data_IF_020167516010
#
_entry.id   IF_020167516010
#
_cell.length_a   1.000
_cell.length_b   1.000
_cell.length_c   1.000
_cell.angle_alpha   90.00
_cell.angle_beta   90.00
_cell.angle_gamma   90.00
#
_symmetry.space_group_name_H-M   'P 1'
#
loop_
_entity.id
_entity.type
_entity.pdbx_description
1 polymer ?
#
# COMPACT_ATOMS: atom_id res chain seq x y z
N UNK A 1 13.06 6.81 20.70
CA UNK A 1 12.99 5.98 20.08
C UNK A 1 14.18 4.87 19.86
N UNK A 2 14.76 3.70 20.60
CA UNK A 2 15.57 3.16 19.97
C UNK A 2 15.84 2.84 18.41
N UNK A 3 16.54 2.94 17.62
CA UNK A 3 17.00 2.56 16.31
C UNK A 3 16.24 0.85 16.01
N UNK A 4 15.57 0.20 15.40
CA UNK A 4 15.32 -0.95 15.43
C UNK A 4 16.76 -1.67 15.03
N UNK A 5 17.34 -3.20 15.51
CA UNK A 5 18.49 -3.63 15.44
C UNK A 5 18.87 -3.55 13.22
N UNK A 6 19.84 -2.99 13.01
CA UNK A 6 20.53 -2.97 11.87
C UNK A 6 20.62 -4.08 11.20
N UNK A 7 19.57 -4.94 10.67
CA UNK A 7 19.63 -5.92 9.67
C UNK A 7 20.21 -4.88 8.23
N UNK A 8 21.20 -5.71 7.57
CA UNK A 8 21.42 -4.64 6.51
C UNK A 8 20.78 -5.07 5.54
N UNK A 9 19.57 -4.42 5.37
CA UNK A 9 18.55 -3.98 4.70
C UNK A 9 19.07 -2.79 3.66
N UNK A 10 19.57 -3.06 2.46
CA UNK A 10 19.30 -2.46 1.26
C UNK A 10 18.12 -1.50 1.12
N UNK A 11 17.98 -0.34 1.42
CA UNK A 11 17.22 0.72 0.99
C UNK A 11 17.22 1.45 -0.54
N UNK A 12 16.62 1.67 -0.96
CA UNK A 12 16.38 2.80 -1.94
C UNK A 12 15.42 3.65 -2.48
N UNK A 13 15.00 4.63 -2.49
CA UNK A 13 14.13 5.70 -2.50
C UNK A 13 13.80 5.90 -3.74
N UNK A 14 13.17 5.94 -4.97
CA UNK A 14 12.74 6.61 -6.21
C UNK A 14 11.47 7.34 -6.29
N UNK A 15 11.50 8.84 -7.13
CA UNK A 15 10.16 9.16 -7.58
C UNK A 15 9.48 8.42 -8.76
N UNK A 16 9.53 7.61 -9.26
CA UNK A 16 8.82 7.18 -10.22
C UNK A 16 8.59 5.63 -9.70
N UNK A 17 7.17 5.05 -10.14
CA UNK A 17 6.68 3.92 -10.26
C UNK A 17 7.72 3.14 -11.15
N UNK A 18 7.87 3.67 -12.18
CA UNK A 18 7.90 2.32 -13.32
C UNK A 18 9.76 2.16 -12.95
N UNK A 19 10.61 2.59 -12.28
CA UNK A 19 11.48 2.20 -11.74
C UNK A 19 11.27 0.84 -10.37
N UNK A 20 10.67 0.71 -9.62
CA UNK A 20 10.32 0.13 -8.73
C UNK A 20 9.54 -0.91 -9.11
N UNK A 21 8.92 -0.94 -9.80
CA UNK A 21 7.06 -1.80 -9.86
C UNK A 21 8.18 -3.39 -10.50
N UNK A 22 9.14 -3.30 -11.43
CA UNK A 22 9.50 -4.49 -12.05
C UNK A 22 10.29 -5.30 -11.00
N UNK A 23 10.76 -4.77 -10.04
CA UNK A 23 11.58 -5.52 -9.28
C UNK A 23 10.92 -5.61 -7.94
N UNK A 24 9.80 -5.39 -7.80
CA UNK A 24 8.37 -5.70 -6.64
C UNK A 24 8.34 -6.96 -6.23
N UNK A 25 8.34 -7.57 -4.83
CA UNK A 25 7.50 -8.95 -5.04
C UNK A 25 5.82 -8.18 -3.80
N UNK A 26 5.89 -7.17 -3.27
CA UNK A 26 4.88 -6.56 -2.46
C UNK A 26 4.58 -4.95 -3.07
N UNK A 27 3.80 -4.98 -4.03
CA UNK A 27 3.80 -3.22 -4.02
C UNK A 27 2.46 -2.97 -2.38
N UNK A 28 3.39 -2.09 -1.43
CA UNK A 28 2.18 -1.68 -0.70
C UNK A 28 1.85 -0.52 -0.54
N UNK A 29 0.74 0.05 -1.29
CA UNK A 29 0.05 1.12 -2.01
C UNK A 29 -0.70 2.07 0.08
N UNK A 30 -0.22 3.15 -0.11
CA UNK A 30 -0.82 3.71 0.69
C UNK A 30 -1.78 5.16 0.81
N UNK A 31 -3.06 5.60 0.89
CA UNK A 31 -3.97 6.11 0.92
C UNK A 31 -3.09 7.77 1.39
N UNK A 32 -3.20 8.98 0.57
CA UNK A 32 -3.15 10.24 0.93
C UNK A 32 -3.97 10.64 1.98
N UNK A 33 -3.62 10.68 3.58
CA UNK A 33 -4.27 11.24 4.35
C UNK A 33 -4.56 12.78 4.47
N UNK A 34 -6.01 13.06 4.09
CA UNK A 34 -6.49 14.66 4.16
C UNK A 34 -6.28 15.02 5.15
N UNK A 35 -6.47 14.64 6.84
CA UNK A 35 -6.26 14.51 7.74
C UNK A 35 -5.06 15.15 8.64
N UNK A 36 -4.34 14.90 7.74
CA UNK A 36 -3.00 15.28 8.30
C UNK A 36 -2.04 16.79 7.52
N UNK A 37 -3.33 17.33 6.63
CA UNK A 37 -3.07 18.41 6.24
C UNK A 37 -3.55 19.69 7.08
N UNK A 38 -2.29 21.12 7.19
CA UNK A 38 -3.04 22.26 8.04
C UNK A 38 -4.34 22.78 7.51
N UNK A 39 -4.31 22.62 5.94
CA UNK A 39 -5.37 22.86 5.39
C UNK A 39 -6.00 22.60 4.07
N UNK A 40 -7.14 22.43 3.72
CA UNK A 40 -8.10 21.45 2.88
C UNK A 40 -7.31 22.01 1.18
N UNK A 41 -6.80 23.31 1.00
CA UNK A 41 -5.95 23.97 0.12
C UNK A 41 -4.31 23.47 -0.19
N UNK A 42 -3.20 22.79 0.98
CA UNK A 42 -2.63 22.45 0.62
C UNK A 42 -2.77 20.93 0.33
N UNK A 43 -4.14 19.90 0.90
CA UNK A 43 -4.29 18.66 0.48
C UNK A 43 -4.51 18.89 -1.06
N UNK A 44 -5.37 19.64 -1.57
CA UNK A 44 -6.10 19.95 -2.93
C UNK A 44 -4.72 19.98 -3.70
N UNK A 45 -3.94 20.75 -3.21
CA UNK A 45 -2.49 21.44 -4.20
C UNK A 45 -2.09 20.27 -4.81
N UNK A 46 -1.79 19.10 -3.41
CA UNK A 46 -1.13 17.57 -3.75
C UNK A 46 -1.89 16.94 -4.58
N UNK A 47 -3.17 16.59 -4.26
CA UNK A 47 -3.49 15.48 -4.50
C UNK A 47 -4.25 15.92 -6.03
N UNK A 48 -4.47 17.56 -6.85
CA UNK A 48 -4.41 17.64 -7.75
C UNK A 48 -3.24 18.03 -8.67
N UNK A 49 -1.70 17.54 -8.27
CA UNK A 49 -0.53 17.61 -8.81
C UNK A 49 -0.53 16.24 -9.88
N UNK A 50 0.16 16.97 -10.98
CA UNK A 50 0.84 15.74 -11.85
C UNK A 50 1.57 14.50 -10.97
N UNK A 51 2.85 15.40 -9.70
CA UNK A 51 3.22 14.16 -8.67
C UNK A 51 2.42 13.08 -8.39
N UNK A 52 1.27 13.39 -7.63
CA UNK A 52 0.02 12.46 -7.24
C UNK A 52 0.04 11.66 -8.03
N UNK A 53 -0.65 11.93 -9.36
CA UNK A 53 -0.93 10.88 -10.68
C UNK A 53 0.08 10.06 -10.90
N UNK A 54 1.60 10.15 -10.44
CA UNK A 54 2.72 9.28 -11.04
C UNK A 54 3.03 8.28 -9.66
N UNK A 55 1.86 8.48 -8.58
CA UNK A 55 2.14 7.24 -7.77
C UNK A 55 0.89 6.27 -7.49
N UNK A 56 -0.10 7.38 -8.29
CA UNK A 56 -1.49 6.27 -9.09
C UNK A 56 -1.08 4.98 -9.62
N UNK A 57 -2.00 3.66 -9.64
CA UNK A 57 -1.68 2.63 -10.18
C UNK A 57 -3.05 2.56 -10.52
N UNK A 58 -3.09 2.03 -12.34
CA UNK A 58 -4.02 1.68 -12.61
C UNK A 58 -3.15 0.03 -13.51
N UNK A 59 -4.37 -0.67 -14.26
CA UNK A 59 -4.00 -2.06 -14.77
C UNK A 59 -2.24 -1.67 -15.53
N UNK A 60 -2.37 -0.73 -16.79
CA UNK A 60 -1.45 -0.28 -17.22
C UNK A 60 0.10 -0.11 -16.69
N UNK A 61 -0.48 0.52 -15.81
CA UNK A 61 1.28 0.71 -14.46
C UNK A 61 1.79 -0.40 -13.72
N UNK A 62 0.98 -1.08 -13.89
CA UNK A 62 0.99 -2.96 -13.11
C UNK A 62 1.48 -3.95 -13.98
N UNK A 63 1.50 -3.40 -15.14
CA UNK A 63 2.06 -4.31 -16.21
C UNK A 63 3.17 -5.06 -16.28
N UNK A 64 3.85 -3.95 -15.77
CA UNK A 64 5.86 -4.53 -15.67
C UNK A 64 6.01 -5.49 -14.37
N UNK A 65 4.76 -5.41 -13.24
CA UNK A 65 5.15 -5.89 -12.02
C UNK A 65 5.43 -7.39 -12.62
N UNK A 66 6.07 -7.91 -11.28
CA UNK A 66 6.22 -10.09 -11.53
C UNK A 66 5.10 -10.41 -11.50
N UNK A 67 4.62 -11.39 -12.30
CA UNK A 67 3.58 -12.39 -12.07
C UNK A 67 3.50 -12.62 -10.81
N UNK A 68 4.11 -12.91 -10.14
CA UNK A 68 3.73 -13.47 -8.96
C UNK A 68 4.25 -12.13 -7.94
N UNK A 69 4.22 -10.88 -8.32
CA UNK A 69 3.91 -9.80 -7.41
C UNK A 69 2.68 -9.76 -6.48
N UNK A 70 2.44 -9.07 -4.88
CA UNK A 70 0.78 -8.96 -4.45
C UNK A 70 0.92 -7.31 -4.68
N UNK A 71 -0.18 -6.67 -4.31
CA UNK A 71 -0.61 -5.25 -4.69
C UNK A 71 -1.52 -5.53 -2.97
N UNK A 72 -0.90 -4.71 -1.82
CA UNK A 72 -1.60 -4.87 -0.40
C UNK A 72 -2.12 -3.18 -0.51
N UNK A 73 -3.05 -2.77 0.31
CA UNK A 73 -3.05 -1.49 0.59
C UNK A 73 -4.17 -1.79 2.43
N UNK A 74 -3.96 -0.84 3.15
CA UNK A 74 -4.46 -0.96 4.21
C UNK A 74 -6.02 -0.53 4.11
N UNK A 75 -6.61 -0.08 3.14
CA UNK A 75 -8.30 0.52 3.40
C UNK A 75 -8.25 1.70 4.47
N UNK A 76 -9.51 2.50 3.67
CA UNK A 76 -10.38 2.55 2.59
C UNK A 76 -9.10 3.41 1.30
N UNK A 77 -8.83 2.79 0.15
CA UNK A 77 -8.84 3.60 -0.74
C UNK A 77 -9.42 4.84 -1.24
N UNK A 78 -8.99 5.74 -2.05
CA UNK A 78 -9.73 6.75 -2.68
C UNK A 78 -9.06 6.81 -4.56
N UNK A 79 -8.49 7.80 -4.67
CA UNK A 79 -7.82 7.28 -6.47
C UNK A 79 -6.26 7.22 -6.28
N UNK A 80 -5.56 6.63 -5.57
CA UNK A 80 -4.48 5.86 -5.64
C UNK A 80 -4.31 4.81 -6.32
N UNK A 81 -5.61 3.59 -6.30
CA UNK A 81 -5.28 2.74 -7.12
C UNK A 81 -6.85 2.55 -8.04
N UNK A 82 -6.82 2.52 -8.86
CA UNK A 82 -7.99 2.46 -10.21
C UNK A 82 -8.76 1.58 -10.16
N UNK A 83 -9.99 1.39 -9.94
CA UNK A 83 -10.94 -0.10 -9.69
C UNK A 83 -10.64 -0.72 -10.54
N UNK A 84 -9.66 -0.48 -11.67
CA UNK A 84 -10.17 -1.87 -12.89
C UNK A 84 -8.43 -2.71 -12.96
N UNK A 85 -7.34 -2.14 -11.20
CA UNK A 85 -6.96 -3.13 -10.78
C UNK A 85 -7.42 -4.12 -10.30
N UNK A 86 -8.81 -4.15 -9.64
CA UNK A 86 -9.51 -5.17 -8.72
C UNK A 86 -9.87 -6.83 -9.44
N UNK A 87 -9.78 -6.55 -10.45
CA UNK A 87 -10.01 -7.55 -11.35
C UNK A 87 -8.67 -8.32 -11.41
N UNK A 88 -7.25 -8.24 -11.15
CA UNK A 88 -6.46 -8.24 -11.19
C UNK A 88 -6.17 -9.63 -10.18
N UNK A 89 -5.26 -10.49 -10.34
CA UNK A 89 -5.09 -11.80 -9.87
C UNK A 89 -4.19 -11.80 -8.66
N UNK A 90 -2.97 -10.36 -8.46
CA UNK A 90 -1.34 -10.04 -8.13
C UNK A 90 -3.09 -8.81 -6.47
N UNK A 91 -4.09 -8.01 -6.78
CA UNK A 91 -4.39 -7.67 -6.27
C UNK A 91 -5.00 -8.54 -4.66
N UNK A 92 -4.15 -8.32 -3.95
CA UNK A 92 -4.41 -9.18 -2.89
C UNK A 92 -5.02 -8.23 -1.13
N UNK A 93 -5.58 -6.75 -1.42
CA UNK A 93 -5.87 -5.94 -0.34
C UNK A 93 -7.52 -6.44 0.15
N UNK A 94 -8.14 -6.95 -0.42
CA UNK A 94 -9.51 -7.90 0.16
C UNK A 94 -8.86 -8.99 0.63
N UNK A 95 -8.30 -9.78 0.28
CA UNK A 95 -8.03 -11.00 0.91
C UNK A 95 -7.15 -10.05 2.09
N UNK A 96 -6.86 -9.00 2.38
CA UNK A 96 -5.49 -8.17 3.13
C UNK A 96 -6.43 -8.12 4.57
N UNK A 97 -8.01 -7.12 4.44
CA UNK A 97 -8.72 -7.31 5.06
C UNK A 97 -9.37 -8.24 6.03
N UNK A 98 -9.69 -9.54 5.11
CA UNK A 98 -10.57 -10.06 5.73
C UNK A 98 -9.31 -11.36 6.35
N UNK A 99 -7.89 -11.09 6.28
CA UNK A 99 -7.09 -11.94 6.90
C UNK A 99 -6.92 -10.82 8.25
N UNK A 100 -7.07 -9.17 8.64
CA UNK A 100 -7.25 -8.39 9.62
C UNK A 100 -7.92 -9.36 10.68
N UNK A 101 -9.28 -10.22 9.77
CA UNK A 101 -10.04 -10.56 11.04
C UNK A 101 -9.54 -11.52 11.60
N UNK A 102 -8.81 -12.42 11.07
CA UNK A 102 -8.21 -14.06 11.54
C UNK A 102 -7.45 -13.50 12.20
N UNK A 103 -6.37 -12.62 11.99
CA UNK A 103 -5.02 -12.13 13.18
C UNK A 103 -5.69 -11.72 14.16
N UNK A 104 -6.59 -10.43 14.08
CA UNK A 104 -7.21 -10.23 15.53
C UNK A 104 -7.98 -11.27 16.23
N UNK A 105 -8.54 -12.10 16.04
CA UNK A 105 -8.98 -13.42 16.94
C UNK A 105 -8.01 -14.67 16.90
N UNK A 106 -7.15 -14.52 16.45
CA UNK A 106 -5.64 -15.21 17.02
C UNK A 106 -5.00 -14.50 18.65
N UNK A 107 -4.93 -12.82 17.66
CA UNK A 107 -4.61 -12.23 19.43
C UNK A 107 -5.26 -12.05 20.24
N UNK A 108 -6.16 -11.66 20.09
CA UNK A 108 -7.40 -12.19 20.88
C UNK A 108 -7.37 -13.17 21.72
N UNK A 109 -7.64 -14.36 21.33
CA UNK A 109 -7.34 -15.58 21.87
C UNK A 109 -5.78 -15.87 22.61
N UNK A 110 -4.64 -15.52 21.86
CA UNK A 110 -3.41 -15.82 22.31
C UNK A 110 -3.31 -14.89 23.75
N UNK A 111 -3.86 -13.86 24.34
CA UNK A 111 -3.84 -13.17 25.34
C UNK A 111 -4.47 -13.45 26.35
N UNK A 112 -6.06 -13.73 26.09
CA UNK A 112 -7.11 -13.93 26.78
C UNK A 112 -7.81 -15.56 26.89
N UNK A 113 -7.59 -16.45 26.01
CA UNK A 113 -7.77 -17.69 26.52
C UNK A 113 -6.40 -18.30 27.50
N UNK A 114 -6.61 -18.87 28.94
CA UNK A 114 -5.95 -18.82 29.50
C UNK A 114 -5.77 -20.60 29.08
N UNK A 115 -4.37 -20.14 29.11
CA UNK A 115 -3.55 -21.43 29.15
C UNK A 115 -3.13 -22.16 30.36
#
# INVERSE_FOLDING_TARGET
>A
PQDPPSYPIQQTTTITLQEAIPITDVLYMTRIQRERFPTERDYYSITLSHNYKNYCIDKNAIQPAKQTAIIMHPLPRSNEIDPDVDDDPRAMYMTQVENGVYMRMAILETIFSDQ
#
